data_IF_245774698424
#
_entry.id   IF_245774698424
#
_cell.length_a   1.000
_cell.length_b   1.000
_cell.length_c   1.000
_cell.angle_alpha   90.00
_cell.angle_beta   90.00
_cell.angle_gamma   90.00
#
_symmetry.space_group_name_H-M   'P 1'
#
loop_
_entity.id
_entity.type
_entity.pdbx_description
1 polymer ?
#
# COMPACT_ATOMS: atom_id res chain seq x y z
N UNK A 1 -0.33 -65.70 57.15
CA UNK A 1 -0.55 -64.86 55.95
C UNK A 1 0.35 -64.96 54.80
N UNK A 2 0.04 -65.94 53.96
CA UNK A 2 1.19 -66.99 52.94
C UNK A 2 1.38 -65.93 52.12
N UNK A 3 2.69 -66.38 51.47
CA UNK A 3 2.52 -65.80 49.54
C UNK A 3 4.16 -65.40 49.58
N UNK A 4 5.79 -65.76 49.96
CA UNK A 4 6.68 -66.64 48.62
C UNK A 4 6.27 -64.95 47.32
N UNK A 5 7.47 -63.95 47.57
CA UNK A 5 8.75 -64.63 46.88
C UNK A 5 8.72 -64.16 45.18
N UNK A 6 9.78 -63.40 44.80
CA UNK A 6 10.77 -63.86 43.71
C UNK A 6 11.28 -62.67 42.91
N UNK A 7 12.60 -62.10 42.96
CA UNK A 7 13.83 -62.26 42.55
C UNK A 7 13.36 -61.72 40.96
N UNK A 8 13.78 -60.58 40.63
CA UNK A 8 14.09 -60.38 38.68
C UNK A 8 14.91 -59.18 38.70
N UNK A 9 16.37 -59.42 38.19
CA UNK A 9 17.34 -58.43 38.26
C UNK A 9 16.90 -58.21 36.28
N UNK A 10 17.90 -57.39 35.86
CA UNK A 10 18.75 -57.13 34.26
C UNK A 10 17.43 -57.55 33.38
N UNK A 11 17.38 -55.87 32.60
CA UNK A 11 17.92 -55.59 31.22
C UNK A 11 17.08 -54.44 30.69
N UNK A 12 18.34 -53.24 30.56
CA UNK A 12 18.18 -51.94 29.88
C UNK A 12 18.10 -52.90 27.69
N UNK A 13 18.32 -51.82 26.84
CA UNK A 13 17.55 -50.83 26.54
C UNK A 13 16.56 -50.81 25.32
N UNK A 14 15.87 -49.37 24.81
CA UNK A 14 15.82 -49.23 23.20
C UNK A 14 14.37 -48.38 22.96
N UNK A 15 14.67 -47.26 23.32
CA UNK A 15 13.37 -46.60 22.67
C UNK A 15 11.86 -47.11 22.50
N UNK A 16 11.06 -46.16 22.44
CA UNK A 16 10.03 -45.33 21.39
C UNK A 16 9.75 -43.69 21.36
N UNK A 17 9.93 -42.98 20.93
CA UNK A 17 9.62 -41.64 21.07
C UNK A 17 7.89 -41.43 20.53
N UNK A 18 7.06 -41.16 21.77
CA UNK A 18 5.81 -40.60 21.34
C UNK A 18 5.30 -38.76 22.16
N UNK A 19 5.71 -37.99 21.29
CA UNK A 19 4.96 -36.74 21.23
C UNK A 19 4.09 -36.46 22.40
N UNK A 20 4.83 -35.52 22.98
CA UNK A 20 3.60 -34.78 23.81
C UNK A 20 4.23 -33.25 23.17
N UNK A 21 3.76 -32.53 22.35
CA UNK A 21 3.17 -30.99 21.64
C UNK A 21 1.95 -31.17 21.89
N UNK A 22 1.94 -29.55 23.24
CA UNK A 22 1.15 -28.63 23.38
C UNK A 22 0.63 -28.36 22.24
N UNK A 23 -0.86 -28.97 22.03
CA UNK A 23 -1.72 -27.88 20.99
C UNK A 23 -1.20 -26.32 21.49
N UNK A 24 -1.36 -26.16 19.82
CA UNK A 24 -0.91 -24.30 19.50
C UNK A 24 -1.78 -24.03 18.61
N UNK A 25 -3.37 -24.73 18.34
CA UNK A 25 -4.14 -23.82 17.63
C UNK A 25 -4.58 -22.54 18.19
N UNK A 26 -3.51 -21.67 17.80
CA UNK A 26 -3.87 -20.19 17.81
C UNK A 26 -4.64 -20.34 16.50
N UNK A 27 -5.68 -20.23 16.07
CA UNK A 27 -6.69 -19.67 15.20
C UNK A 27 -6.36 -18.55 14.72
N UNK A 28 -5.40 -18.29 13.98
CA UNK A 28 -4.96 -17.72 13.18
C UNK A 28 -5.81 -16.73 12.19
N UNK A 29 -7.11 -16.67 12.50
CA UNK A 29 -7.98 -15.78 11.78
C UNK A 29 -7.08 -14.19 11.34
N UNK A 30 -6.55 -14.43 10.30
CA UNK A 30 -6.22 -13.31 9.66
C UNK A 30 -7.43 -12.64 10.07
N UNK A 31 -7.40 -11.04 10.09
CA UNK A 31 -8.37 -9.97 9.94
C UNK A 31 -9.07 -10.35 9.05
N UNK A 32 -10.91 -10.20 9.23
CA UNK A 32 -11.25 -9.95 7.53
C UNK A 32 -10.82 -9.21 7.30
N UNK A 33 -10.50 -9.51 5.76
CA UNK A 33 -9.91 -8.47 4.96
C UNK A 33 -11.31 -7.69 4.36
N UNK A 34 -11.64 -6.69 4.59
CA UNK A 34 -12.42 -5.97 4.24
C UNK A 34 -12.43 -5.59 2.63
N UNK A 35 -13.74 -5.88 2.02
CA UNK A 35 -13.49 -6.20 0.46
C UNK A 35 -13.88 -4.51 0.08
N UNK A 36 -12.39 -4.46 -0.99
CA UNK A 36 -12.89 -2.89 -1.75
C UNK A 36 -14.11 -2.52 -2.50
N UNK A 37 -14.97 -1.27 -1.78
CA UNK A 37 -16.11 -1.01 -2.43
C UNK A 37 -16.49 -1.02 -3.81
N UNK A 38 -17.35 -1.40 -4.70
CA UNK A 38 -17.70 -2.08 -6.07
C UNK A 38 -17.91 -0.02 -6.63
N UNK A 39 -18.09 0.52 -5.81
CA UNK A 39 -17.65 2.12 -6.79
C UNK A 39 -16.08 2.43 -6.99
N UNK A 40 -15.23 1.77 -6.40
CA UNK A 40 -13.70 2.00 -7.38
C UNK A 40 -13.75 1.21 -8.36
N UNK A 41 -14.64 0.36 -8.82
CA UNK A 41 -14.44 -0.44 -10.32
C UNK A 41 -14.88 0.35 -11.29
N UNK A 42 -14.21 0.43 -12.55
CA UNK A 42 -14.42 1.35 -14.13
C UNK A 42 -13.33 1.77 -14.22
N UNK A 43 -13.19 2.86 -15.30
CA UNK A 43 -12.65 3.60 -16.09
C UNK A 43 -12.34 4.86 -15.54
N UNK A 44 -11.21 5.44 -15.29
CA UNK A 44 -10.76 6.66 -14.62
C UNK A 44 -9.84 6.95 -15.53
N UNK A 45 -9.77 8.56 -16.09
CA UNK A 45 -9.07 9.23 -17.19
C UNK A 45 -7.94 10.14 -16.35
N UNK A 46 -7.42 10.39 -16.26
CA UNK A 46 -6.31 11.53 -15.62
C UNK A 46 -7.01 12.86 -16.37
N UNK A 47 -7.17 13.33 -15.22
CA UNK A 47 -7.93 14.78 -15.26
C UNK A 47 -6.98 16.13 -14.72
N UNK A 48 -6.18 15.94 -13.92
CA UNK A 48 -5.26 16.70 -13.67
C UNK A 48 -3.97 16.13 -12.84
N UNK A 49 -2.72 16.69 -12.87
CA UNK A 49 -1.40 15.89 -12.23
C UNK A 49 -0.70 16.89 -11.92
N UNK A 50 0.56 16.55 -11.66
CA UNK A 50 1.78 17.45 -11.27
C UNK A 50 3.29 16.91 -11.57
N UNK A 51 3.10 15.57 -12.07
CA UNK A 51 3.56 15.21 -13.33
C UNK A 51 3.24 14.21 -14.69
N UNK A 52 3.81 14.45 -15.79
CA UNK A 52 2.98 13.65 -16.54
C UNK A 52 3.08 12.41 -16.23
N UNK A 53 1.50 11.79 -16.06
CA UNK A 53 1.51 10.05 -15.45
C UNK A 53 1.72 9.14 -16.74
N UNK A 54 2.53 8.94 -16.11
CA UNK A 54 2.91 7.10 -17.12
C UNK A 54 1.73 6.62 -17.67
N UNK A 55 0.25 6.15 -17.12
CA UNK A 55 -0.37 5.88 -17.74
C UNK A 55 -1.67 7.06 -17.72
N UNK A 56 -3.00 7.13 -18.94
CA UNK A 56 -3.38 8.32 -19.03
C UNK A 56 -4.78 7.97 -18.56
N UNK A 57 -4.88 6.59 -17.94
CA UNK A 57 -6.01 6.07 -17.80
C UNK A 57 -6.13 5.03 -16.80
N UNK A 58 -6.12 4.53 -15.79
CA UNK A 58 -6.60 4.05 -15.03
C UNK A 58 -7.47 2.79 -14.76
N UNK A 59 -7.61 1.63 -14.88
CA UNK A 59 -8.77 0.53 -15.41
C UNK A 59 -8.92 0.61 -13.89
N UNK A 60 -10.55 -0.16 -13.61
CA UNK A 60 -10.05 -1.16 -12.49
C UNK A 60 -11.72 -2.30 -12.52
N UNK A 61 -11.26 -3.05 -12.19
CA UNK A 61 -12.23 -4.26 -12.20
C UNK A 61 -12.49 -5.17 -11.06
N UNK A 62 -13.99 -5.59 -11.08
CA UNK A 62 -14.70 -6.42 -9.94
C UNK A 62 -14.69 -7.74 -10.54
N UNK A 63 -14.00 -8.43 -9.60
CA UNK A 63 -14.41 -10.35 -10.13
C UNK A 63 -15.89 -10.55 -9.76
N UNK A 64 -17.00 -10.70 -10.33
CA UNK A 64 -17.76 -11.18 -9.54
C UNK A 64 -17.89 -12.71 -9.03
N UNK A 65 -16.85 -13.31 -8.96
CA UNK A 65 -17.16 -14.38 -8.46
C UNK A 65 -16.44 -14.14 -6.65
N UNK A 66 -15.18 -13.16 -6.25
CA UNK A 66 -14.10 -13.01 -5.40
C UNK A 66 -14.69 -11.76 -4.82
N UNK A 67 -15.43 -11.03 -5.63
CA UNK A 67 -15.86 -9.52 -5.20
C UNK A 67 -14.65 -8.95 -5.26
N UNK A 68 -13.33 -8.99 -5.61
CA UNK A 68 -12.42 -8.29 -5.27
C UNK A 68 -12.21 -7.31 -6.44
N UNK A 69 -11.34 -6.20 -6.19
CA UNK A 69 -10.90 -5.37 -6.86
C UNK A 69 -9.74 -5.10 -7.40
N UNK A 70 -9.28 -5.28 -8.72
CA UNK A 70 -8.42 -4.97 -9.36
C UNK A 70 -7.99 -4.05 -10.17
N UNK A 71 -6.91 -3.55 -10.16
CA UNK A 71 -6.45 -2.29 -11.06
C UNK A 71 -5.73 -3.02 -11.92
N UNK A 72 -5.76 -3.07 -13.40
CA UNK A 72 -4.77 -2.68 -14.55
C UNK A 72 -3.32 -2.03 -14.90
N UNK A 73 -2.30 -2.07 -14.09
CA UNK A 73 -1.13 -1.30 -13.95
C UNK A 73 -0.10 -2.17 -14.72
N UNK A 74 0.63 -1.67 -14.98
CA UNK A 74 1.73 -1.96 -16.36
C UNK A 74 1.50 -3.25 -17.03
N UNK A 75 -0.23 -3.31 -17.67
CA UNK A 75 -0.23 -4.60 -18.07
C UNK A 75 -0.67 -5.75 -16.91
N UNK A 76 -0.49 -5.17 -15.88
CA UNK A 76 -0.85 -6.57 -14.79
C UNK A 76 -2.07 -6.75 -14.26
N UNK A 77 -3.15 -7.30 -13.76
CA UNK A 77 -3.89 -7.37 -12.71
C UNK A 77 -3.67 -7.39 -11.56
N UNK A 78 -3.59 -6.33 -10.33
CA UNK A 78 -2.76 -5.81 -9.02
C UNK A 78 -4.12 -6.09 -8.51
N UNK A 79 -4.33 -6.62 -7.40
CA UNK A 79 -5.34 -7.01 -6.44
C UNK A 79 -5.16 -5.19 -5.39
N UNK A 80 -6.73 -4.49 -5.10
CA UNK A 80 -7.12 -3.65 -4.44
C UNK A 80 -6.92 -4.12 -2.76
N UNK A 81 -6.94 -3.46 -1.97
CA UNK A 81 -6.44 -3.41 -0.59
C UNK A 81 -6.52 -2.49 0.35
N UNK A 82 -7.58 -2.59 1.03
CA UNK A 82 -8.07 -1.57 2.05
C UNK A 82 -6.51 -1.41 2.99
N UNK A 83 -5.80 -0.25 3.32
CA UNK A 83 -4.99 -0.33 3.86
C UNK A 83 -4.69 1.34 5.36
N UNK A 84 -5.83 1.05 5.92
CA UNK A 84 -6.11 1.76 7.21
C UNK A 84 -7.04 2.93 6.42
N UNK A 85 -6.72 3.88 7.34
CA UNK A 85 -7.37 5.66 7.04
C UNK A 85 -6.42 6.17 6.86
N UNK A 86 -7.18 7.59 6.53
CA UNK A 86 -5.99 8.82 6.28
C UNK A 86 -6.50 9.98 6.49
N UNK A 87 -6.32 10.84 6.59
CA UNK A 87 -6.64 12.52 6.60
C UNK A 87 -6.03 13.11 5.38
N UNK A 88 -7.06 13.96 4.98
CA UNK A 88 -6.63 14.93 3.40
C UNK A 88 -5.41 15.83 4.13
N UNK A 89 -5.52 16.43 5.32
CA UNK A 89 -4.01 17.16 5.76
C UNK A 89 -3.24 16.27 6.04
N UNK A 90 -3.46 15.10 6.59
CA UNK A 90 -1.89 14.19 7.17
C UNK A 90 -1.35 14.03 5.76
N UNK A 91 -1.63 14.16 4.11
CA UNK A 91 -1.41 13.70 3.29
C UNK A 91 -0.48 14.99 2.82
N UNK A 92 -0.94 16.19 2.68
CA UNK A 92 -0.70 17.68 2.53
C UNK A 92 0.19 17.97 3.43
N UNK A 93 0.45 17.42 4.64
CA UNK A 93 1.77 17.64 5.67
C UNK A 93 3.23 17.05 5.00
N UNK A 94 2.56 15.84 4.75
CA UNK A 94 3.62 15.03 4.31
C UNK A 94 4.50 15.57 3.04
N UNK A 95 3.47 15.99 1.91
CA UNK A 95 3.78 16.64 1.02
C UNK A 95 4.64 17.96 0.84
N UNK A 96 4.54 18.79 2.48
CA UNK A 96 5.15 19.79 2.94
C UNK A 96 6.74 19.40 3.46
N UNK A 97 6.50 18.58 4.13
CA UNK A 97 7.41 17.80 4.87
C UNK A 97 8.45 17.59 3.72
N UNK A 98 8.18 16.86 2.65
CA UNK A 98 9.04 16.13 1.56
C UNK A 98 9.60 17.51 0.84
N UNK A 99 9.00 18.57 0.11
CA UNK A 99 8.90 19.61 -0.38
C UNK A 99 10.10 20.75 0.49
N UNK A 100 9.93 20.64 2.08
CA UNK A 100 11.07 21.26 2.91
C UNK A 100 12.15 20.77 3.10
N UNK A 101 12.10 19.13 2.88
CA UNK A 101 13.21 18.93 2.72
C UNK A 101 14.32 18.71 1.65
N UNK A 102 13.53 18.24 0.03
CA UNK A 102 13.95 18.41 -0.91
C UNK A 102 14.73 20.20 -1.45
N UNK A 103 13.93 21.00 -1.00
CA UNK A 103 14.83 22.10 -1.16
C UNK A 103 15.56 22.41 -0.35
N UNK A 104 16.14 22.46 0.59
CA UNK A 104 17.00 22.59 1.16
C UNK A 104 18.36 21.76 0.16
N UNK A 105 19.49 22.70 0.29
CA UNK A 105 20.64 22.36 -0.75
C UNK A 105 21.67 21.41 -0.08
N UNK A 106 21.89 21.44 1.64
CA UNK A 106 22.30 20.33 2.18
C UNK A 106 22.04 18.47 2.27
N UNK A 107 20.73 18.70 1.50
CA UNK A 107 19.91 17.62 1.03
C UNK A 107 20.52 16.88 0.02
N UNK A 108 20.98 17.43 -0.84
CA UNK A 108 21.37 17.17 -2.42
C UNK A 108 22.72 15.95 -2.40
N UNK A 109 22.95 15.34 -3.25
CA UNK A 109 24.37 14.34 -3.51
C UNK A 109 25.22 15.67 -3.91
N UNK A 110 25.94 15.60 -3.29
CA UNK A 110 27.51 16.28 -3.61
C UNK A 110 27.47 16.51 -5.43
N UNK A 111 27.79 18.04 -5.75
CA UNK A 111 28.26 18.19 -7.46
C UNK A 111 26.83 18.53 -8.22
N UNK A 112 25.59 18.18 -7.33
CA UNK A 112 24.58 19.01 -8.12
C UNK A 112 24.40 19.80 -8.48
N UNK A 113 24.63 20.25 -9.76
CA UNK A 113 23.78 21.62 -10.29
C UNK A 113 22.40 21.83 -9.49
N UNK A 114 22.31 23.37 -9.00
CA UNK A 114 20.79 24.29 -8.28
C UNK A 114 19.79 24.38 -9.40
N UNK A 115 20.24 24.31 -10.71
CA UNK A 115 19.55 24.66 -11.83
C UNK A 115 18.56 23.33 -12.28
N UNK A 116 19.14 22.32 -11.55
CA UNK A 116 18.22 20.68 -11.87
C UNK A 116 17.15 20.86 -11.16
N UNK A 117 16.62 21.57 -10.42
CA UNK A 117 15.73 21.99 -8.93
C UNK A 117 15.09 22.94 -9.30
N UNK A 118 15.06 23.45 -10.06
CA UNK A 118 14.41 25.07 -10.59
C UNK A 118 12.81 24.57 -10.83
N UNK A 119 12.56 23.81 -11.58
CA UNK A 119 11.56 22.83 -11.71
C UNK A 119 10.84 21.78 -10.39
N UNK A 120 11.63 21.99 -9.51
CA UNK A 120 10.96 21.10 -8.30
C UNK A 120 9.73 21.60 -7.65
N UNK A 121 10.31 22.90 -7.01
CA UNK A 121 9.34 24.07 -6.47
C UNK A 121 8.31 23.99 -6.83
N UNK A 122 8.16 24.01 -8.31
CA UNK A 122 6.74 23.92 -8.87
C UNK A 122 5.81 22.87 -9.15
N UNK A 123 6.59 21.70 -8.57
CA UNK A 123 6.13 20.66 -8.61
C UNK A 123 5.71 20.06 -7.86
N UNK A 124 6.15 20.58 -6.45
CA UNK A 124 5.19 20.82 -5.11
C UNK A 124 3.98 21.52 -4.92
N UNK A 125 4.69 22.83 -5.25
CA UNK A 125 3.43 23.24 -5.35
C UNK A 125 1.87 23.18 -6.29
N UNK A 126 2.25 22.60 -7.21
CA UNK A 126 0.98 21.73 -7.82
C UNK A 126 0.84 20.70 -7.05
N UNK A 127 1.46 19.70 -6.72
CA UNK A 127 1.17 18.37 -6.15
C UNK A 127 -0.01 18.83 -4.75
N UNK A 128 0.72 19.72 -3.92
CA UNK A 128 -0.19 20.71 -3.11
C UNK A 128 -1.71 21.18 -3.49
N UNK A 129 -2.04 22.31 -4.50
CA UNK A 129 -2.44 22.56 -5.33
C UNK A 129 -3.63 21.23 -5.65
N UNK A 130 -3.25 20.47 -6.04
CA UNK A 130 -4.04 19.13 -6.12
C UNK A 130 -4.85 18.65 -5.26
N UNK A 131 -3.23 18.31 -3.97
CA UNK A 131 -3.76 17.33 -2.97
C UNK A 131 -4.94 18.32 -2.31
N UNK A 132 -4.92 19.76 -1.89
CA UNK A 132 -5.87 20.31 -1.26
C UNK A 132 -7.33 20.68 -2.12
N UNK A 133 -7.34 20.39 -3.35
CA UNK A 133 -8.74 19.90 -3.88
C UNK A 133 -9.62 18.87 -3.53
N UNK A 134 -8.70 17.90 -2.70
CA UNK A 134 -9.31 16.47 -1.76
C UNK A 134 -9.90 17.48 -0.87
N UNK A 135 -11.70 17.24 -0.62
CA UNK A 135 -12.51 17.68 0.78
C UNK A 135 -11.48 17.22 1.74
N UNK A 136 -11.66 18.12 3.09
CA UNK A 136 -11.41 17.30 4.66
C UNK A 136 -12.00 16.74 4.97
N UNK A 137 -11.46 15.10 4.75
CA UNK A 137 -12.34 13.94 5.23
C UNK A 137 -10.69 12.88 5.71
N UNK A 138 -11.51 11.58 6.36
CA UNK A 138 -11.18 10.72 6.68
C UNK A 138 -11.21 9.70 5.34
N UNK A 139 -10.38 9.57 4.50
CA UNK A 139 -10.41 8.89 3.24
C UNK A 139 -9.69 7.11 3.92
N UNK A 140 -10.65 5.99 3.67
CA UNK A 140 -10.27 4.72 3.34
C UNK A 140 -9.40 4.58 2.20
N UNK A 141 -7.82 4.59 2.87
CA UNK A 141 -6.63 4.13 2.00
C UNK A 141 -6.92 2.62 0.93
N UNK A 142 -6.27 2.63 -0.19
CA UNK A 142 -6.31 1.52 -1.02
C UNK A 142 -4.75 1.65 -1.86
N UNK A 143 -4.35 0.32 -1.34
CA UNK A 143 -3.16 0.16 -2.32
C UNK A 143 -3.34 -1.02 -3.30
N UNK A 144 -2.61 -0.86 -4.36
CA UNK A 144 -2.54 -1.31 -5.55
C UNK A 144 -1.41 -2.82 -5.45
N UNK A 145 -1.77 -4.43 -4.31
CA UNK A 145 -0.19 -5.09 -4.03
C UNK A 145 -0.01 -5.81 -5.83
N UNK A 146 1.18 -5.50 -6.21
CA UNK A 146 1.69 -5.60 -7.49
C UNK A 146 3.40 -5.61 -7.75
N UNK A 147 3.62 -6.78 -8.08
CA UNK A 147 4.63 -7.19 -8.34
C UNK A 147 5.63 -6.46 -9.45
N UNK A 148 4.89 -5.49 -9.92
CA UNK A 148 5.41 -4.68 -11.52
C UNK A 148 5.25 -3.25 -10.78
N UNK A 149 4.66 -3.09 -9.76
CA UNK A 149 5.10 -1.79 -9.08
C UNK A 149 6.46 -1.83 -8.28
N UNK A 150 7.46 -0.52 -8.36
CA UNK A 150 8.58 -0.80 -7.77
C UNK A 150 8.23 -0.67 -6.06
N UNK A 151 8.78 -1.70 -6.02
CA UNK A 151 9.08 -1.96 -3.95
C UNK A 151 9.19 -0.71 -3.19
N UNK A 152 10.04 0.19 -4.03
CA UNK A 152 10.57 1.53 -3.80
C UNK A 152 9.37 2.36 -3.35
N UNK A 153 8.53 2.79 -3.89
CA UNK A 153 7.76 3.88 -4.06
C UNK A 153 6.14 3.81 -3.42
N UNK A 154 5.86 4.09 -2.23
CA UNK A 154 5.15 4.39 -1.45
C UNK A 154 3.87 4.86 -2.40
N UNK A 155 3.17 4.31 -2.96
CA UNK A 155 2.00 4.13 -3.68
C UNK A 155 0.16 4.11 -2.87
N UNK A 156 0.13 4.98 -3.42
CA UNK A 156 -1.77 4.89 -2.50
C UNK A 156 -2.87 5.72 -3.37
N UNK A 157 -4.07 5.10 -3.08
CA UNK A 157 -5.26 5.48 -3.75
C UNK A 157 -5.85 6.26 -2.48
N UNK A 158 -6.80 7.88 -2.78
CA UNK A 158 -8.07 8.29 -2.22
C UNK A 158 -9.06 8.23 -3.36
N UNK A 159 -10.25 7.79 -2.36
CA UNK A 159 -11.32 7.97 -3.63
C UNK A 159 -12.54 8.61 -2.91
N UNK A 160 -12.84 9.72 -3.71
CA UNK A 160 -14.05 11.21 -2.52
C UNK A 160 -15.26 10.71 -3.60
N UNK A 161 -15.95 9.79 -2.72
CA UNK A 161 -17.57 9.77 -3.14
C UNK A 161 -18.26 9.32 -4.52
N UNK A 162 -16.93 8.66 -5.29
CA UNK A 162 -17.35 8.22 -6.61
C UNK A 162 -17.43 9.54 -7.31
N UNK A 163 -16.69 10.58 -7.18
CA UNK A 163 -16.40 11.74 -8.08
C UNK A 163 -14.84 12.10 -8.64
N UNK A 164 -14.10 11.51 -7.87
CA UNK A 164 -12.77 11.78 -8.40
C UNK A 164 -12.11 10.54 -7.36
N UNK A 165 -10.57 10.39 -8.46
CA UNK A 165 -9.97 9.09 -7.56
C UNK A 165 -8.49 9.82 -7.43
N UNK A 166 -7.90 9.54 -6.03
CA UNK A 166 -6.57 10.13 -6.13
C UNK A 166 -5.60 9.39 -6.19
N UNK A 167 -4.33 9.32 -7.01
CA UNK A 167 -3.53 8.49 -6.60
C UNK A 167 -2.59 9.49 -6.59
N UNK A 168 -1.45 8.43 -5.28
CA UNK A 168 -0.20 9.26 -4.77
C UNK A 168 0.69 8.28 -5.04
N UNK A 169 1.81 8.70 -5.09
CA UNK A 169 3.02 8.17 -5.43
C UNK A 169 4.29 9.23 -4.70
N UNK A 170 4.97 8.35 -3.77
CA UNK A 170 5.77 8.95 -3.00
C UNK A 170 7.15 7.88 -3.49
N UNK A 171 8.16 7.94 -4.23
CA UNK A 171 9.39 7.31 -4.61
C UNK A 171 10.29 7.56 -3.58
N UNK A 172 10.70 6.89 -2.80
CA UNK A 172 11.58 6.71 -1.69
C UNK A 172 13.19 7.30 -2.37
N UNK A 173 13.24 7.64 -3.64
CA UNK A 173 14.73 8.01 -4.10
C UNK A 173 14.93 8.99 -5.32
N UNK A 174 13.17 9.58 -5.33
CA UNK A 174 12.80 10.24 -5.96
C UNK A 174 13.03 11.93 -5.80
N UNK A 175 13.41 12.80 -6.12
CA UNK A 175 13.44 14.00 -5.60
C UNK A 175 12.26 14.54 -5.71
N UNK A 176 11.17 14.38 -6.51
CA UNK A 176 10.12 14.56 -6.52
C UNK A 176 8.81 13.53 -5.97
N UNK A 177 7.52 14.16 -6.11
CA UNK A 177 6.26 13.04 -5.99
C UNK A 177 5.30 13.24 -6.88
N UNK A 178 4.63 12.27 -7.11
CA UNK A 178 3.18 12.15 -8.22
C UNK A 178 2.01 12.45 -7.43
N UNK A 179 1.13 13.62 -7.49
CA UNK A 179 -0.23 13.24 -7.55
C UNK A 179 -0.65 12.91 -8.84
N UNK A 180 -1.77 12.65 -9.18
CA UNK A 180 -2.81 12.48 -10.14
C UNK A 180 -4.10 12.45 -10.04
N UNK A 181 -4.80 12.92 -10.68
CA UNK A 181 -6.62 13.06 -10.45
C UNK A 181 -7.26 12.82 -11.18
N UNK A 182 -8.16 11.70 -11.29
CA UNK A 182 -8.79 11.20 -11.70
C UNK A 182 -10.32 11.23 -12.23
N UNK A 183 -10.85 11.34 -13.37
CA UNK A 183 -12.09 11.25 -13.27
C UNK A 183 -13.14 9.90 -13.64
N UNK A 184 -13.87 9.58 -13.14
CA UNK A 184 -14.72 8.46 -14.26
C UNK A 184 -15.27 8.60 -15.73
N UNK A 185 -14.72 7.84 -16.24
CA UNK A 185 -15.33 7.74 -17.52
C UNK A 185 -16.84 7.23 -17.59
N UNK A 186 -17.43 7.78 -18.09
CA UNK A 186 -18.98 7.87 -18.04
C UNK A 186 -19.21 6.79 -19.13
#
# INVERSE_FOLDING_TARGET
MSGVRVIGNMLRPVALLLAWLPLMLAHGQTPPVTPVSAIWAGEWRAADFNLPPVNKTLTTRRNAATLEIKALLAGTECPLTYDGQLRSADVIKRIEERAQWQLKPDNWPAGTDPAQFVGLKKEFDQALRLTRSLPPDNYRVVRANCAALPATDDGFYLLNEGRRLFEFRFPQNGLSLNVTVYERVR
#
